data_IF_487570702251
#
_entry.id   IF_487570702251
#
_cell.length_a   1.000
_cell.length_b   1.000
_cell.length_c   1.000
_cell.angle_alpha   90.00
_cell.angle_beta   90.00
_cell.angle_gamma   90.00
#
_symmetry.space_group_name_H-M   'P 1'
#
loop_
_entity.id
_entity.type
_entity.pdbx_description
1 polymer ?
#
# COMPACT_ATOMS: atom_id res chain seq x y z
N UNK A 1 2.37 -13.40 4.28
CA UNK A 1 3.01 -12.39 3.62
C UNK A 1 1.73 -11.75 3.56
N UNK A 2 1.47 -10.38 4.33
CA UNK A 2 0.52 -9.27 4.47
C UNK A 2 1.37 -8.60 3.15
N UNK A 3 0.00 -8.51 2.26
CA UNK A 3 0.04 -6.61 1.20
C UNK A 3 -0.85 -5.68 1.93
N UNK A 4 -0.47 -4.49 1.90
CA UNK A 4 -1.07 -3.73 2.21
C UNK A 4 -1.64 -2.70 1.10
N UNK A 5 -2.99 -2.40 0.40
CA UNK A 5 -3.12 -1.38 -0.25
C UNK A 5 -3.61 -0.25 0.15
N UNK A 6 -2.77 0.92 -0.54
CA UNK A 6 -4.03 2.12 0.07
C UNK A 6 -4.87 2.52 -0.41
N UNK A 7 -5.85 2.98 0.07
CA UNK A 7 -7.12 3.25 -0.69
C UNK A 7 -7.72 4.18 0.26
N UNK A 8 -9.18 5.20 -0.71
CA UNK A 8 -9.72 6.35 0.44
C UNK A 8 -10.92 5.36 0.28
N UNK A 9 -11.53 4.47 -0.17
CA UNK A 9 -12.87 4.14 -0.28
C UNK A 9 -13.01 2.52 -0.30
N UNK A 10 -12.02 1.86 0.55
CA UNK A 10 -12.24 0.30 -0.43
C UNK A 10 -12.03 -0.43 -1.26
N UNK A 11 -11.82 -0.02 -2.12
CA UNK A 11 -12.17 -0.18 -3.53
C UNK A 11 -11.50 -0.17 -4.71
N UNK A 12 -10.62 1.69 -4.42
CA UNK A 12 -9.63 2.04 -5.48
C UNK A 12 -8.36 2.48 -4.71
N UNK A 13 -6.95 1.99 -6.10
CA UNK A 13 -5.92 2.40 -5.57
C UNK A 13 -5.57 3.99 -5.28
N UNK A 14 -5.06 4.85 -4.64
CA UNK A 14 -4.99 6.33 -4.14
C UNK A 14 -3.70 6.62 -4.19
N UNK A 15 -2.95 7.62 -5.21
CA UNK A 15 -2.02 8.29 -4.96
C UNK A 15 -1.64 9.22 -3.73
N UNK A 16 -1.93 8.83 -2.62
CA UNK A 16 -2.00 9.77 -1.27
C UNK A 16 -1.63 8.98 -0.40
N UNK A 17 -0.61 8.03 -0.48
CA UNK A 17 0.51 7.08 0.25
C UNK A 17 0.61 7.79 2.00
N UNK A 18 1.15 8.85 1.65
CA UNK A 18 1.47 9.36 3.11
C UNK A 18 0.30 10.12 4.40
N UNK A 19 -1.07 10.62 3.15
CA UNK A 19 -2.40 11.16 4.24
C UNK A 19 -2.99 9.72 3.91
N UNK A 20 -3.17 8.86 3.08
CA UNK A 20 -4.01 7.50 3.58
C UNK A 20 -4.04 6.68 5.10
N UNK A 21 -5.53 6.83 5.49
CA UNK A 21 -5.45 6.20 6.65
C UNK A 21 -6.23 5.04 6.61
N UNK A 22 -6.50 4.29 5.09
CA UNK A 22 -7.19 3.38 5.15
C UNK A 22 -6.62 2.40 3.82
N UNK A 23 -6.69 1.16 4.41
CA UNK A 23 -5.71 -0.04 3.80
C UNK A 23 -6.80 -0.90 3.53
N UNK A 24 -6.61 -1.73 2.39
CA UNK A 24 -7.23 -3.17 2.15
C UNK A 24 -5.94 -4.05 2.36
N UNK A 25 -6.00 -5.25 3.50
CA UNK A 25 -5.03 -5.96 3.12
C UNK A 25 -5.65 -7.41 3.26
N UNK A 26 -4.21 -7.62 2.13
CA UNK A 26 -4.55 -9.15 1.03
C UNK A 26 -3.52 -9.86 1.68
N UNK A 27 -3.42 -11.19 1.72
CA UNK A 27 -2.95 -12.35 2.02
C UNK A 27 -2.72 -13.26 0.98
N UNK A 28 -2.27 -14.56 0.83
CA UNK A 28 -2.57 -15.72 -0.24
C UNK A 28 -3.02 -17.04 1.28
N UNK A 29 -3.98 -17.58 0.87
CA UNK A 29 -3.94 -18.87 1.52
C UNK A 29 -3.40 -19.96 1.32
N UNK A 30 -3.77 -20.93 1.44
CA UNK A 30 -2.77 -21.68 1.66
C UNK A 30 -2.78 -22.87 0.06
N UNK A 31 -3.50 -22.36 -0.69
CA UNK A 31 -3.73 -22.96 -1.75
C UNK A 31 -3.40 -21.71 -2.82
N UNK A 32 -2.56 -20.64 -2.18
CA UNK A 32 -1.95 -19.30 -2.83
C UNK A 32 -3.11 -18.46 -3.77
N UNK A 33 -4.18 -18.66 -3.26
CA UNK A 33 -5.39 -17.87 -3.84
C UNK A 33 -5.80 -16.64 -2.72
N UNK A 34 -5.57 -15.65 -3.53
CA UNK A 34 -5.35 -14.31 -3.13
C UNK A 34 -6.96 -13.65 -2.07
N UNK A 35 -6.81 -13.62 -0.84
CA UNK A 35 -7.81 -13.35 0.31
C UNK A 35 -7.51 -11.55 0.59
N UNK A 36 -8.93 -11.24 0.60
CA UNK A 36 -8.94 -10.05 1.37
C UNK A 36 -8.94 -9.90 2.80
N UNK A 37 -7.68 -10.17 3.86
CA UNK A 37 -8.09 -10.82 5.34
C UNK A 37 -8.35 -9.41 6.31
N UNK A 38 -8.25 -7.82 6.33
CA UNK A 38 -8.53 -7.26 6.95
C UNK A 38 -8.55 -5.93 6.14
N UNK A 39 -9.84 -4.78 6.90
CA UNK A 39 -9.66 -3.63 5.82
C UNK A 39 -9.21 -2.70 7.55
N UNK A 40 -7.64 -1.85 7.45
CA UNK A 40 -7.43 -0.89 8.42
C UNK A 40 -8.04 0.31 8.28
N UNK A 41 -8.38 0.95 9.21
CA UNK A 41 -8.95 2.39 8.90
C UNK A 41 -8.34 2.84 10.30
N UNK A 42 -7.70 3.87 10.03
CA UNK A 42 -6.48 4.76 11.29
C UNK A 42 -7.09 6.30 11.70
N UNK A 43 -6.93 6.61 12.84
CA UNK A 43 -6.98 8.08 13.39
C UNK A 43 -6.18 9.07 12.44
N UNK A 44 -6.43 10.07 12.23
CA UNK A 44 -6.05 11.09 11.57
C UNK A 44 -3.80 11.09 11.70
N UNK A 45 -4.00 10.98 12.92
CA UNK A 45 -2.74 10.97 13.83
C UNK A 45 -1.96 10.01 13.50
N UNK A 46 -2.42 8.65 12.66
CA UNK A 46 -2.02 7.63 12.61
C UNK A 46 -1.80 7.40 11.05
N UNK A 47 -1.96 9.00 10.08
CA UNK A 47 -1.35 8.99 8.93
C UNK A 47 0.69 8.90 8.45
N UNK A 48 1.10 8.65 7.73
CA UNK A 48 2.23 8.52 7.95
C UNK A 48 2.79 9.64 7.66
N UNK A 49 2.52 10.65 7.28
CA UNK A 49 2.29 12.24 7.45
C UNK A 49 2.21 12.80 8.91
N UNK A 50 1.32 12.36 9.57
CA UNK A 50 1.36 12.68 10.73
C UNK A 50 2.10 12.17 11.88
N UNK A 51 2.03 10.84 12.10
CA UNK A 51 2.76 9.83 12.60
C UNK A 51 4.33 10.69 13.35
N UNK A 52 4.66 10.24 14.18
CA UNK A 52 6.62 10.46 14.47
C UNK A 52 6.65 9.19 15.36
N UNK A 53 6.05 8.52 15.89
CA UNK A 53 6.46 7.37 16.89
C UNK A 53 6.87 5.88 15.98
N UNK A 54 7.57 5.16 17.03
CA UNK A 54 8.26 4.02 17.03
C UNK A 54 7.35 2.56 16.14
N UNK A 55 6.24 2.45 16.52
CA UNK A 55 5.45 1.31 16.25
C UNK A 55 4.37 2.28 15.11
N UNK A 56 4.46 1.38 14.47
CA UNK A 56 2.81 1.52 13.33
C UNK A 56 2.04 0.37 12.76
N UNK A 57 0.74 0.20 12.45
CA UNK A 57 0.33 -0.96 12.25
C UNK A 57 0.39 -1.43 10.69
N UNK A 58 1.17 -0.17 9.46
CA UNK A 58 1.56 -0.93 8.60
C UNK A 58 2.89 -1.03 8.36
N UNK A 59 3.30 -1.28 9.78
CA UNK A 59 4.95 -2.47 9.91
C UNK A 59 4.25 -3.69 9.91
N UNK A 60 3.38 -4.04 9.97
CA UNK A 60 3.07 -5.35 9.68
C UNK A 60 3.44 -5.67 8.11
N UNK A 61 2.99 -4.71 7.24
CA UNK A 61 3.02 -5.29 5.82
C UNK A 61 4.47 -5.61 5.45
N UNK A 62 4.33 -6.32 4.39
CA UNK A 62 5.82 -6.71 3.80
C UNK A 62 5.91 -5.64 2.24
N UNK A 63 5.06 -5.75 1.87
CA UNK A 63 4.61 -5.22 0.69
C UNK A 63 3.52 -3.89 0.75
N UNK A 64 3.73 -2.62 0.09
CA UNK A 64 2.29 -1.43 0.44
C UNK A 64 2.44 -1.24 -1.36
N UNK A 65 1.59 -1.68 -1.83
CA UNK A 65 1.12 -1.39 -3.00
C UNK A 65 0.33 0.17 -3.04
N UNK A 66 0.72 1.59 -3.74
CA UNK A 66 0.00 2.71 -4.00
C UNK A 66 0.10 3.17 -5.43
N UNK A 67 -0.96 3.89 -5.74
CA UNK A 67 -0.84 4.63 -6.93
C UNK A 67 0.39 5.79 -7.52
N UNK A 68 1.12 6.19 -6.03
CA UNK A 68 1.79 6.77 -5.87
C UNK A 68 2.24 7.55 -4.32
N UNK A 69 3.72 7.81 -4.82
CA UNK A 69 4.06 8.14 -3.24
C UNK A 69 5.68 9.09 -3.81
N UNK A 70 6.05 10.02 -2.85
CA UNK A 70 6.87 10.64 -2.65
C UNK A 70 8.06 10.05 -2.41
N UNK A 71 9.42 9.79 -2.79
CA UNK A 71 10.77 9.44 -2.31
C UNK A 71 10.72 9.69 -0.77
N UNK A 72 10.77 10.48 0.22
CA UNK A 72 10.50 10.31 1.48
C UNK A 72 9.82 9.85 2.27
N UNK A 73 8.64 9.29 1.53
CA UNK A 73 7.13 7.96 2.16
C UNK A 73 8.10 6.96 1.98
N UNK A 74 8.67 6.59 0.78
CA UNK A 74 9.01 5.42 0.33
C UNK A 74 10.37 4.86 1.50
N UNK A 75 11.33 6.09 1.35
CA UNK A 75 12.54 5.44 2.16
C UNK A 75 12.06 5.58 3.92
N UNK A 76 11.01 6.18 4.27
CA UNK A 76 10.51 5.91 5.26
C UNK A 76 10.04 4.59 5.52
N UNK A 77 9.62 3.97 4.22
CA UNK A 77 8.62 2.50 4.62
C UNK A 77 9.97 1.94 4.81
N UNK A 78 10.34 1.46 3.88
CA UNK A 78 11.98 0.82 3.87
C UNK A 78 12.81 0.66 5.11
N UNK A 79 12.75 2.07 6.00
CA UNK A 79 13.12 2.11 7.12
C UNK A 79 12.78 1.24 8.41
N UNK A 80 11.24 0.79 7.72
CA UNK A 80 10.44 0.34 8.79
C UNK A 80 10.12 -1.38 8.01
N UNK A 81 10.73 -1.94 7.01
CA UNK A 81 10.92 -3.09 6.92
C UNK A 81 9.72 -3.53 5.53
N UNK A 82 8.87 -2.16 5.28
CA UNK A 82 8.28 -2.09 4.03
C UNK A 82 8.59 -1.72 2.95
N UNK A 83 8.03 -3.12 1.94
CA UNK A 83 8.53 -2.90 0.58
C UNK A 83 7.59 -1.84 -0.08
N UNK A 84 7.71 -0.50 -0.78
CA UNK A 84 6.65 0.02 -1.17
C UNK A 84 6.64 0.20 -2.71
N UNK A 85 5.69 -0.08 -3.61
CA UNK A 85 5.20 -0.51 -4.83
C UNK A 85 4.46 0.28 -5.53
N UNK A 86 5.30 1.14 -6.39
CA UNK A 86 3.82 2.28 -7.26
C UNK A 86 3.28 1.51 -8.17
N UNK A 87 1.91 1.90 -8.84
CA UNK A 87 1.27 1.69 -9.75
C UNK A 87 0.60 2.44 -10.32
N UNK A 88 0.06 2.02 -11.85
CA UNK A 88 -1.04 2.98 -12.40
C UNK A 88 -2.38 2.00 -12.15
N UNK A 89 -2.46 0.65 -11.73
CA UNK A 89 -3.78 -0.10 -11.98
C UNK A 89 -4.56 0.50 -10.59
N UNK A 90 -5.50 0.34 -10.91
CA UNK A 90 -6.70 0.83 -9.88
C UNK A 90 -7.57 -0.03 -9.10
N UNK A 91 -7.58 -1.13 -9.73
CA UNK A 91 -8.07 -1.88 -8.69
C UNK A 91 -7.05 -3.25 -7.70
N UNK A 92 -7.15 -3.09 -6.62
CA UNK A 92 -6.48 -3.39 -5.54
C UNK A 92 -6.14 -5.00 -6.01
N UNK A 93 -7.09 -6.21 -5.94
CA UNK A 93 -7.18 -7.22 -6.22
C UNK A 93 -6.30 -7.44 -7.60
N UNK A 94 -6.37 -6.43 -8.54
CA UNK A 94 -5.66 -6.72 -9.95
C UNK A 94 -4.14 -6.27 -9.73
N UNK A 95 -3.86 -5.43 -8.87
CA UNK A 95 -2.59 -5.32 -8.43
C UNK A 95 -2.09 -6.14 -7.53
N UNK A 96 -2.93 -6.44 -6.78
CA UNK A 96 -2.22 -7.49 -5.92
C UNK A 96 -1.94 -9.01 -6.47
N UNK A 97 -2.78 -9.38 -7.49
CA UNK A 97 -2.59 -10.73 -8.12
C UNK A 97 -1.55 -10.30 -8.95
N UNK A 98 -1.16 -9.07 -9.66
CA UNK A 98 0.26 -9.04 -10.72
C UNK A 98 1.52 -9.45 -10.26
N UNK A 99 0.98 -8.79 -8.63
CA UNK A 99 2.78 -8.43 -7.70
C UNK A 99 2.81 -10.06 -7.42
N UNK A 100 1.64 -10.87 -7.05
CA UNK A 100 1.93 -12.28 -6.33
C UNK A 100 2.43 -13.33 -7.93
N UNK A 101 1.52 -12.72 -8.91
CA UNK A 101 2.60 -13.48 -10.37
C UNK A 101 3.94 -13.34 -10.39
N UNK A 102 4.82 -12.38 -9.90
CA UNK A 102 5.74 -12.03 -10.70
C UNK A 102 5.73 -11.38 -12.30
N UNK A 103 4.51 -10.76 -11.81
CA UNK A 103 4.26 -10.06 -13.35
C UNK A 103 4.14 -8.29 -12.65
N UNK A 104 4.71 -7.78 -14.05
CA UNK A 104 5.24 -6.62 -13.67
C UNK A 104 3.76 -5.53 -13.75
N UNK A 105 3.69 -5.02 -12.90
CA UNK A 105 2.63 -3.65 -12.66
C UNK A 105 3.21 -2.86 -13.49
N UNK A 106 1.72 -2.29 -13.90
CA UNK A 106 1.29 -0.97 -14.95
C UNK A 106 1.90 -0.05 -13.77
N UNK A 107 3.44 0.76 -14.68
CA UNK A 107 4.12 2.25 -14.20
C UNK A 107 2.95 2.84 -13.48
N UNK A 108 3.40 3.53 -12.40
CA UNK A 108 3.04 4.56 -11.70
C UNK A 108 2.85 6.21 -12.90
N UNK A 109 1.88 6.42 -12.94
CA UNK A 109 1.97 7.90 -14.06
C UNK A 109 2.96 9.04 -13.14
N UNK A 110 3.81 9.43 -13.98
CA UNK A 110 4.66 10.49 -13.31
C UNK A 110 4.06 11.56 -12.42
N UNK A 111 4.11 12.23 -11.08
CA UNK A 111 3.85 12.88 -10.27
C UNK A 111 4.09 14.32 -11.28
N UNK A 112 3.61 14.85 -12.00
CA UNK A 112 3.63 16.51 -11.98
C UNK A 112 3.95 17.04 -10.44
N UNK A 113 4.78 17.72 -9.65
CA UNK A 113 4.98 18.78 -8.57
C UNK A 113 4.44 20.06 -9.13
N UNK A 114 2.80 20.35 -9.29
CA UNK A 114 2.21 21.16 -9.09
C UNK A 114 2.62 22.75 -7.76
#
# INVERSE_FOLDING_TARGET
MKIGVTSQNFKTITGHAGKTRRFLIYSQDERGNIIEIERLYLPKAMSMHEFRGDRHPIDEFDILITAGCGDGFSRRMASRGVKVVTTSEVDPKVAVSLLLAGVSLPPAQPHEHG
#
